data_IF_551404776387
#
_entry.id   IF_551404776387
#
_cell.length_a   1.000
_cell.length_b   1.000
_cell.length_c   1.000
_cell.angle_alpha   90.00
_cell.angle_beta   90.00
_cell.angle_gamma   90.00
#
_symmetry.space_group_name_H-M   'P 1'
#
loop_
_entity.id
_entity.type
_entity.pdbx_description
1 polymer ?
#
# COMPACT_ATOMS: atom_id res chain seq x y z
N UNK A 1 -60.99 17.36 -9.63
CA UNK A 1 -59.59 16.39 -9.12
C UNK A 1 -58.34 16.76 -9.65
N UNK A 2 -57.38 17.46 -8.60
CA UNK A 2 -56.26 17.74 -9.63
C UNK A 2 -55.16 17.35 -10.06
N UNK A 3 -54.47 17.14 -11.15
CA UNK A 3 -53.95 16.40 -11.91
C UNK A 3 -52.33 16.03 -10.51
N UNK A 4 -52.02 15.13 -9.87
CA UNK A 4 -50.53 15.24 -9.85
C UNK A 4 -49.47 15.91 -10.52
N UNK A 5 -48.45 16.78 -10.65
CA UNK A 5 -47.59 16.75 -11.29
C UNK A 5 -46.66 15.81 -10.53
N UNK A 6 -45.93 15.10 -11.54
CA UNK A 6 -44.45 14.32 -10.91
C UNK A 6 -43.24 15.50 -10.60
N UNK A 7 -43.21 15.18 -8.92
CA UNK A 7 -42.29 16.15 -8.81
C UNK A 7 -41.37 16.35 -9.42
N UNK A 8 -40.28 16.65 -9.29
CA UNK A 8 -38.78 17.15 -10.13
C UNK A 8 -37.48 16.16 -9.54
N UNK A 9 -37.88 15.32 -8.18
CA UNK A 9 -36.81 14.01 -7.81
C UNK A 9 -37.26 13.14 -8.87
N UNK A 10 -38.06 12.62 -9.54
CA UNK A 10 -37.74 11.32 -10.10
C UNK A 10 -36.47 11.42 -11.50
N UNK A 11 -36.34 12.41 -12.04
CA UNK A 11 -35.41 12.97 -13.36
C UNK A 11 -33.92 12.97 -12.03
N UNK A 12 -34.00 13.82 -11.20
CA UNK A 12 -32.02 14.10 -11.09
C UNK A 12 -31.82 12.94 -10.59
N UNK A 13 -32.81 11.81 -10.03
CA UNK A 13 -32.57 10.73 -9.03
C UNK A 13 -32.13 9.25 -10.61
N UNK A 14 -32.35 9.23 -11.19
CA UNK A 14 -32.43 8.58 -12.66
C UNK A 14 -31.15 9.18 -13.39
N UNK A 15 -31.05 10.44 -13.52
CA UNK A 15 -29.35 10.86 -13.79
C UNK A 15 -28.60 10.41 -13.61
N UNK A 16 -28.73 10.48 -11.93
CA UNK A 16 -27.33 10.04 -10.93
C UNK A 16 -26.84 8.57 -11.03
N UNK A 17 -28.22 7.64 -11.16
CA UNK A 17 -28.02 6.18 -11.41
C UNK A 17 -27.16 6.24 -13.03
N UNK A 18 -27.66 6.90 -13.98
CA UNK A 18 -26.82 6.69 -15.15
C UNK A 18 -25.54 6.98 -15.36
N UNK A 19 -25.60 8.07 -14.28
CA UNK A 19 -23.58 8.65 -14.52
C UNK A 19 -22.45 7.39 -13.30
N UNK A 20 -23.59 7.08 -12.54
CA UNK A 20 -22.65 5.98 -11.70
C UNK A 20 -22.60 4.84 -12.50
N UNK A 21 -23.73 4.47 -13.36
CA UNK A 21 -23.89 3.10 -13.95
C UNK A 21 -22.48 3.14 -15.03
N UNK A 22 -22.69 4.57 -15.90
CA UNK A 22 -21.02 5.11 -16.63
C UNK A 22 -20.39 4.78 -16.41
N UNK A 23 -20.05 5.26 -15.01
CA UNK A 23 -18.45 5.23 -14.31
C UNK A 23 -17.86 4.40 -13.93
N UNK A 24 -18.78 3.04 -13.53
CA UNK A 24 -18.81 1.55 -13.28
C UNK A 24 -17.96 0.82 -14.33
N UNK A 25 -18.76 1.24 -15.69
CA UNK A 25 -18.57 0.28 -16.66
C UNK A 25 -17.31 1.02 -17.07
N UNK A 26 -16.85 2.12 -16.94
CA UNK A 26 -15.37 3.01 -17.56
C UNK A 26 -14.37 2.35 -16.36
N UNK A 27 -14.95 2.46 -15.26
CA UNK A 27 -13.85 1.15 -14.19
C UNK A 27 -14.00 -0.02 -14.60
N UNK A 28 -14.55 -0.69 -14.44
CA UNK A 28 -14.24 -2.42 -15.41
C UNK A 28 -13.14 -2.13 -16.10
N UNK A 29 -14.15 -1.86 -17.49
CA UNK A 29 -13.70 -1.93 -18.58
C UNK A 29 -11.68 -1.22 -18.80
N UNK A 30 -11.45 -0.56 -17.58
CA UNK A 30 -10.12 0.03 -17.54
C UNK A 30 -9.34 -1.21 -17.00
N UNK A 31 -10.00 -1.83 -15.60
CA UNK A 31 -9.72 -2.89 -15.57
C UNK A 31 -8.76 -4.32 -15.89
N UNK A 32 -10.25 -4.59 -16.80
CA UNK A 32 -9.93 -5.27 -17.54
C UNK A 32 -9.12 -5.32 -18.85
N UNK A 33 -8.57 -4.12 -19.38
CA UNK A 33 -7.77 -3.89 -20.68
C UNK A 33 -6.28 -3.84 -19.52
N UNK A 34 -6.59 -3.52 -18.52
CA UNK A 34 -5.22 -3.36 -17.16
C UNK A 34 -4.50 -4.93 -17.27
N UNK A 35 -5.21 -5.64 -16.94
CA UNK A 35 -5.17 -7.42 -16.67
C UNK A 35 -4.85 -7.95 -18.14
N UNK A 36 -5.66 -7.32 -19.41
CA UNK A 36 -4.83 -8.21 -20.41
C UNK A 36 -3.84 -7.45 -20.96
N UNK A 37 -3.44 -6.43 -20.82
CA UNK A 37 -2.05 -5.64 -21.21
C UNK A 37 -1.29 -6.29 -20.41
N UNK A 38 -1.18 -6.59 -19.09
CA UNK A 38 -0.06 -7.61 -18.50
C UNK A 38 0.48 -8.82 -18.48
N UNK A 39 1.73 -8.90 -18.44
CA UNK A 39 2.42 -10.09 -18.67
C UNK A 39 2.16 -10.99 -17.24
N UNK A 40 2.10 -10.18 -16.40
CA UNK A 40 2.22 -10.55 -14.97
C UNK A 40 0.77 -10.44 -14.29
N UNK A 41 0.34 -11.07 -12.72
CA UNK A 41 -1.15 -10.04 -12.20
C UNK A 41 -0.33 -9.40 -11.64
N UNK A 42 -1.36 -8.34 -11.35
CA UNK A 42 -1.39 -7.17 -11.21
C UNK A 42 -1.65 -6.65 -9.74
N UNK A 43 -1.25 -6.14 -8.64
CA UNK A 43 -1.14 -5.91 -7.44
C UNK A 43 -2.78 -5.11 -7.69
N UNK A 44 -3.56 -5.43 -7.06
CA UNK A 44 -5.09 -4.79 -6.44
C UNK A 44 -5.00 -3.42 -6.22
N UNK A 45 -4.20 -3.24 -5.31
CA UNK A 45 -3.86 -1.25 -4.84
C UNK A 45 -3.27 -0.61 -6.01
N UNK A 46 -2.67 -1.05 -7.05
CA UNK A 46 -2.02 -0.92 -7.81
C UNK A 46 -2.70 -0.95 -9.13
N UNK A 47 -3.84 -1.18 -9.62
CA UNK A 47 -5.07 -1.32 -10.17
C UNK A 47 -6.32 -0.24 -9.64
N UNK A 48 -6.12 0.13 -8.33
CA UNK A 48 -7.22 0.62 -7.66
C UNK A 48 -6.53 2.53 -8.10
N UNK A 49 -5.11 2.27 -8.06
CA UNK A 49 -4.24 3.65 -7.72
C UNK A 49 -4.57 4.10 -9.47
N UNK A 50 -4.12 3.25 -10.28
CA UNK A 50 -4.54 3.59 -11.52
C UNK A 50 -5.48 4.11 -11.76
N UNK A 51 -6.76 3.41 -11.65
CA UNK A 51 -8.25 3.91 -12.09
C UNK A 51 -8.16 5.09 -11.64
N UNK A 52 -7.70 5.73 -10.34
CA UNK A 52 -8.22 6.91 -9.73
C UNK A 52 -7.28 8.06 -10.35
N UNK A 53 -6.22 7.50 -10.87
CA UNK A 53 -5.59 8.70 -11.50
C UNK A 53 -6.18 8.67 -13.33
N UNK A 54 -6.40 7.88 -13.66
CA UNK A 54 -6.77 7.55 -15.16
C UNK A 54 -8.16 8.44 -14.70
N UNK A 55 -9.49 8.57 -14.26
CA UNK A 55 -10.25 8.69 -13.98
C UNK A 55 -11.07 9.94 -13.32
N UNK A 56 -10.04 10.08 -11.89
CA UNK A 56 -10.19 11.18 -11.55
C UNK A 56 -10.70 11.14 -9.86
N UNK A 57 -11.40 11.80 -9.40
CA UNK A 57 -11.24 11.87 -7.95
C UNK A 57 -12.99 11.49 -7.87
N UNK A 58 -13.84 11.75 -8.67
CA UNK A 58 -15.21 10.86 -8.64
C UNK A 58 -15.58 9.74 -8.42
N UNK A 59 -14.54 8.91 -8.56
CA UNK A 59 -14.39 7.23 -8.63
C UNK A 59 -14.12 7.58 -6.93
N UNK A 60 -13.78 8.15 -6.12
CA UNK A 60 -13.62 7.94 -4.62
C UNK A 60 -14.45 8.46 -4.17
N UNK A 61 -15.13 10.04 -4.41
CA UNK A 61 -16.04 10.85 -4.43
C UNK A 61 -17.75 9.66 -4.24
N UNK A 62 -17.61 9.46 -5.32
CA UNK A 62 -18.86 8.36 -5.72
C UNK A 62 -19.05 6.95 -5.09
N UNK A 63 -17.78 6.92 -4.23
CA UNK A 63 -17.14 5.60 -3.44
C UNK A 63 -17.56 4.06 -4.13
N UNK A 64 -16.56 4.31 -5.45
CA UNK A 64 -16.50 3.35 -6.30
C UNK A 64 -17.93 2.77 -7.14
N UNK A 65 -18.79 4.06 -7.38
CA UNK A 65 -19.84 3.93 -8.13
C UNK A 65 -21.01 3.56 -7.17
N UNK A 66 -21.05 3.65 -5.81
CA UNK A 66 -21.93 3.06 -4.74
C UNK A 66 -21.35 1.85 -4.63
N UNK A 67 -20.62 1.00 -4.97
CA UNK A 67 -19.73 -0.15 -4.47
C UNK A 67 -19.26 -0.03 -3.18
N UNK A 68 -18.96 1.12 -2.61
CA UNK A 68 -18.20 1.40 -1.35
C UNK A 68 -16.73 1.19 -1.27
N UNK A 69 -16.11 -0.02 -2.21
CA UNK A 69 -14.66 -0.16 -2.35
C UNK A 69 -14.48 -0.92 -3.80
N UNK A 70 -13.39 -0.71 -4.07
CA UNK A 70 -12.54 -1.44 -5.44
C UNK A 70 -12.83 -3.22 -5.53
N UNK A 71 -12.83 -3.33 -4.23
CA UNK A 71 -12.92 -4.85 -4.44
C UNK A 71 -14.44 -5.17 -4.51
N UNK A 72 -14.95 -4.44 -3.56
CA UNK A 72 -16.36 -5.03 -3.94
C UNK A 72 -17.50 -4.70 -5.06
N UNK A 73 -16.86 -3.22 -6.07
CA UNK A 73 -17.17 -2.95 -7.23
C UNK A 73 -16.55 -4.32 -8.23
N UNK A 74 -15.49 -4.87 -8.40
CA UNK A 74 -15.51 -5.96 -8.46
C UNK A 74 -15.14 -7.28 -8.79
N UNK A 75 -16.44 -7.77 -7.34
CA UNK A 75 -17.06 -8.81 -7.22
C UNK A 75 -18.67 -8.81 -7.67
N UNK A 76 -19.25 -7.54 -7.82
CA UNK A 76 -20.50 -7.15 -7.98
C UNK A 76 -20.55 -7.22 -9.60
N UNK A 77 -19.68 -7.64 -10.40
CA UNK A 77 -19.49 -7.75 -11.97
C UNK A 77 -18.99 -8.67 -12.58
N UNK A 78 -20.13 -9.35 -13.56
CA UNK A 78 -19.01 -10.57 -13.98
C UNK A 78 -18.28 -10.37 -15.01
N UNK A 79 -16.90 -10.52 -14.55
CA UNK A 79 -15.82 -10.46 -15.33
C UNK A 79 -14.69 -11.49 -15.20
N UNK A 80 -13.81 -11.98 -16.41
CA UNK A 80 -12.88 -12.88 -16.59
C UNK A 80 -11.63 -12.43 -15.76
N UNK A 81 -11.68 -12.08 -14.55
CA UNK A 81 -10.92 -11.50 -13.60
C UNK A 81 -11.10 -12.54 -12.26
N UNK A 82 -9.54 -12.96 -11.45
CA UNK A 82 -9.91 -13.85 -10.51
C UNK A 82 -8.68 -12.55 -9.30
N UNK A 83 -9.36 -12.63 -8.44
CA UNK A 83 -9.12 -11.94 -7.29
C UNK A 83 -8.20 -13.44 -5.88
N UNK A 84 -6.99 -13.00 -6.35
CA UNK A 84 -5.71 -13.59 -4.95
C UNK A 84 -6.18 -13.29 -3.73
N UNK A 85 -5.82 -14.18 -2.82
CA UNK A 85 -5.61 -13.63 -1.39
C UNK A 85 -4.84 -12.56 -1.00
N UNK A 86 -4.51 -12.06 -0.27
CA UNK A 86 -3.51 -11.01 0.79
C UNK A 86 -2.11 -11.31 0.05
N UNK A 87 -1.35 -10.25 -0.59
CA UNK A 87 -1.86 -8.66 -0.42
C UNK A 87 -2.85 -8.41 -1.48
N UNK A 88 -3.62 -9.36 -1.95
CA UNK A 88 -4.61 -9.27 -3.03
C UNK A 88 -3.91 -8.66 -4.56
N UNK A 89 -3.80 -9.65 -5.58
CA UNK A 89 -3.59 -9.30 -6.82
C UNK A 89 -5.19 -9.60 -8.01
N UNK A 90 -5.01 -9.01 -9.02
CA UNK A 90 -6.00 -9.37 -10.33
C UNK A 90 -4.85 -9.90 -11.00
N UNK A 91 -5.96 -11.25 -11.66
CA UNK A 91 -5.45 -11.73 -12.23
C UNK A 91 -6.34 -12.84 -13.65
N UNK A 92 -6.13 -12.76 -14.59
CA UNK A 92 -6.46 -13.81 -15.38
C UNK A 92 -6.25 -15.17 -15.73
N UNK A 93 -7.35 -16.31 -15.23
CA UNK A 93 -6.73 -17.35 -15.08
C UNK A 93 -6.62 -17.94 -15.88
N UNK A 94 -7.00 -17.60 -16.74
CA UNK A 94 -6.42 -18.34 -18.40
C UNK A 94 -4.86 -18.20 -18.96
N UNK A 95 -4.49 -17.10 -18.83
CA UNK A 95 -2.85 -16.58 -19.04
C UNK A 95 -2.71 -16.29 -17.99
N UNK A 96 -2.80 -15.63 -16.79
CA UNK A 96 -1.63 -15.73 -15.70
C UNK A 96 -1.62 -16.83 -15.23
N UNK A 97 -0.33 -17.62 -14.86
CA UNK A 97 -0.19 -18.04 -14.03
C UNK A 97 -0.97 -17.48 -12.32
N UNK A 98 -1.64 -17.77 -11.58
CA UNK A 98 -2.21 -17.44 -10.68
C UNK A 98 -0.80 -16.88 -9.25
N UNK A 99 -1.31 -15.74 -9.44
CA UNK A 99 0.11 -15.83 -7.94
C UNK A 99 -0.24 -16.84 -6.87
N UNK A 100 0.49 -18.25 -7.28
CA UNK A 100 1.01 -18.36 -5.93
C UNK A 100 1.41 -17.71 -5.22
N UNK A 101 1.29 -18.09 -3.84
CA UNK A 101 2.75 -16.93 -2.89
C UNK A 101 3.74 -17.95 -3.76
N UNK A 102 4.49 -17.38 -4.98
CA UNK A 102 5.99 -17.12 -5.33
C UNK A 102 6.28 -16.99 -4.12
N UNK A 103 6.84 -17.60 -3.37
CA UNK A 103 7.94 -17.96 -2.90
C UNK A 103 8.55 -18.15 -4.04
N UNK A 104 8.82 -16.76 -5.12
CA UNK A 104 9.91 -16.11 -5.38
C UNK A 104 10.63 -16.54 -4.16
N UNK A 105 11.67 -17.45 -3.73
CA UNK A 105 12.76 -17.98 -3.07
C UNK A 105 12.90 -16.61 -2.57
N UNK A 106 12.52 -15.99 -2.03
CA UNK A 106 12.89 -14.72 -1.54
C UNK A 106 14.28 -15.22 -0.56
N UNK A 107 15.40 -14.63 -0.83
CA UNK A 107 16.46 -15.71 -0.29
C UNK A 107 16.19 -15.11 1.33
N UNK A 108 16.35 -16.96 1.47
CA UNK A 108 15.74 -17.71 2.73
C UNK A 108 16.42 -16.68 3.70
N UNK A 109 15.70 -16.27 4.55
CA UNK A 109 15.42 -15.29 5.27
C UNK A 109 16.46 -15.93 6.99
N UNK A 110 17.78 -15.44 6.79
CA UNK A 110 18.72 -16.15 7.73
C UNK A 110 18.05 -16.14 9.05
N UNK A 111 18.62 -17.61 9.25
CA UNK A 111 17.76 -18.56 10.14
C UNK A 111 17.51 -17.59 11.36
N UNK A 112 16.44 -17.78 11.82
CA UNK A 112 16.48 -16.40 13.46
C UNK A 112 15.72 -15.00 13.26
N UNK A 113 15.86 -14.63 11.69
CA UNK A 113 14.97 -13.60 11.69
C UNK A 113 13.85 -13.07 11.82
N UNK A 114 12.68 -14.50 11.30
CA UNK A 114 11.24 -14.59 11.49
C UNK A 114 10.88 -14.26 13.46
N UNK A 115 11.88 -15.01 13.96
CA UNK A 115 11.39 -15.20 15.47
C UNK A 115 12.03 -13.75 15.98
N UNK A 116 12.95 -13.06 15.48
CA UNK A 116 13.47 -11.57 16.44
C UNK A 116 12.26 -10.84 15.18
N UNK A 117 11.85 -10.84 14.26
CA UNK A 117 10.80 -10.11 14.10
C UNK A 117 9.55 -10.21 14.90
N UNK A 118 9.17 -10.88 15.10
CA UNK A 118 7.96 -11.57 15.90
C UNK A 118 8.07 -11.07 17.43
N UNK A 119 9.67 -11.39 17.88
CA UNK A 119 9.90 -10.60 19.76
C UNK A 119 9.57 -9.11 19.05
N UNK A 120 9.94 -8.57 18.20
CA UNK A 120 10.44 -7.15 18.04
C UNK A 120 9.07 -6.36 18.23
N UNK A 121 8.06 -7.21 16.88
CA UNK A 121 6.75 -6.56 16.70
C UNK A 121 6.16 -6.58 17.63
N UNK A 122 5.90 -7.54 18.84
CA UNK A 122 5.09 -8.01 19.96
C UNK A 122 5.53 -6.66 20.86
N UNK A 123 6.97 -6.76 20.73
CA UNK A 123 7.81 -5.65 22.31
C UNK A 123 6.70 -4.27 21.69
N UNK A 124 7.32 -3.60 20.22
CA UNK A 124 7.32 -2.77 19.54
C UNK A 124 6.12 -1.59 19.51
N UNK A 125 5.59 -2.83 18.53
CA UNK A 125 4.20 -3.08 17.80
C UNK A 125 4.90 -2.08 16.51
N UNK A 126 6.06 -2.48 16.06
CA UNK A 126 7.22 -2.36 15.17
C UNK A 126 6.66 -3.47 13.69
N UNK A 127 6.16 -2.85 12.48
CA UNK A 127 5.61 -3.41 11.79
C UNK A 127 6.35 -4.63 10.81
N UNK A 128 5.90 -6.31 10.63
CA UNK A 128 6.31 -7.39 10.66
C UNK A 128 6.60 -7.17 8.60
N UNK A 129 7.11 -5.71 7.83
CA UNK A 129 7.99 -5.50 6.70
C UNK A 129 8.82 -6.59 6.55
N UNK A 130 8.96 -7.26 5.18
CA UNK A 130 10.11 -7.76 4.45
C UNK A 130 11.33 -6.71 4.54
N UNK A 131 12.53 -6.77 4.72
CA UNK A 131 13.82 -5.92 4.01
C UNK A 131 13.77 -5.44 2.12
N UNK A 132 12.97 -5.98 2.03
CA UNK A 132 12.69 -5.36 0.41
C UNK A 132 11.46 -3.79 1.11
N UNK A 133 10.34 -4.41 1.27
CA UNK A 133 9.41 -3.72 1.68
C UNK A 133 9.80 -2.15 2.80
N UNK A 134 10.77 -2.72 3.30
CA UNK A 134 11.29 -1.16 3.90
C UNK A 134 12.23 -0.63 3.00
N UNK A 135 13.18 -1.04 2.23
CA UNK A 135 14.15 -0.15 0.81
C UNK A 135 12.76 0.66 0.57
N UNK A 136 12.00 -0.44 -0.05
CA UNK A 136 10.66 0.64 -0.62
C UNK A 136 10.02 1.43 0.07
N UNK A 137 9.56 1.57 1.39
CA UNK A 137 9.34 2.30 1.79
C UNK A 137 10.24 3.67 2.03
N UNK A 138 11.52 3.13 2.47
CA UNK A 138 12.52 4.36 2.73
C UNK A 138 12.87 4.85 1.56
N UNK A 139 12.67 4.38 0.24
CA UNK A 139 12.93 4.96 -0.55
C UNK A 139 11.71 6.20 -1.30
N UNK A 140 10.55 5.47 -1.32
CA UNK A 140 9.63 6.40 -1.07
C UNK A 140 9.42 7.40 -0.49
N UNK A 141 9.50 7.06 1.01
CA UNK A 141 9.90 8.49 2.22
C UNK A 141 11.02 9.62 1.59
N UNK A 142 12.00 9.17 0.97
CA UNK A 142 13.03 10.28 0.77
C UNK A 142 12.66 10.96 -0.78
N UNK A 143 11.61 10.17 -1.73
CA UNK A 143 11.29 10.93 -2.85
C UNK A 143 9.89 11.71 -2.41
N UNK A 144 9.37 11.35 -1.16
CA UNK A 144 7.89 12.26 -1.01
C UNK A 144 8.92 13.22 -0.35
N UNK A 145 9.79 13.22 -0.11
CA UNK A 145 10.78 14.51 1.11
C UNK A 145 10.84 15.29 -0.08
N UNK A 146 11.59 15.15 -1.17
CA UNK A 146 12.14 15.95 -2.04
C UNK A 146 11.01 16.62 -2.81
N UNK A 147 9.98 16.19 -3.51
CA UNK A 147 8.81 17.09 -3.80
C UNK A 147 8.37 17.97 -2.70
N UNK A 148 8.35 17.93 -1.26
CA UNK A 148 7.29 18.34 -0.50
C UNK A 148 8.04 18.54 0.64
N UNK A 149 7.49 19.56 1.58
CA UNK A 149 8.15 19.68 3.12
C UNK A 149 7.02 18.80 3.99
N UNK A 150 7.89 18.07 4.83
CA UNK A 150 7.21 17.41 5.81
C UNK A 150 5.91 17.27 6.09
N UNK A 151 4.83 16.71 5.79
CA UNK A 151 3.57 16.72 6.80
C UNK A 151 3.31 15.23 7.04
N UNK A 152 2.84 15.13 8.11
CA UNK A 152 2.66 13.54 8.39
C UNK A 152 1.48 13.00 7.37
N UNK A 153 0.41 13.69 6.93
CA UNK A 153 -0.41 13.40 6.70
C UNK A 153 -0.22 13.15 5.10
N UNK A 154 0.01 14.57 4.50
CA UNK A 154 0.12 14.46 3.06
C UNK A 154 1.32 13.38 2.73
N UNK A 155 2.77 13.54 3.73
CA UNK A 155 3.75 12.57 3.06
C UNK A 155 3.19 11.54 3.94
N UNK A 156 2.45 10.55 4.23
CA UNK A 156 1.87 9.63 4.27
C UNK A 156 1.16 8.92 3.26
N UNK A 157 0.40 10.23 2.43
CA UNK A 157 -0.07 9.59 1.33
C UNK A 157 0.75 9.31 -0.13
N UNK A 158 1.36 10.40 -0.10
CA UNK A 158 2.49 10.39 -1.24
C UNK A 158 3.53 9.05 -1.15
N UNK A 159 4.59 8.71 0.37
CA UNK A 159 4.54 7.65 0.09
C UNK A 159 3.95 6.39 -0.40
N UNK A 160 2.79 5.76 0.19
CA UNK A 160 1.65 4.95 -0.01
C UNK A 160 1.70 4.88 -1.38
N UNK A 161 1.27 6.07 -2.22
CA UNK A 161 1.09 5.80 -3.78
C UNK A 161 2.31 5.91 -3.85
N UNK A 162 3.24 6.37 -3.64
CA UNK A 162 5.19 5.95 -4.41
C UNK A 162 5.28 4.38 -4.33
N UNK A 163 5.06 3.63 -3.18
CA UNK A 163 5.49 2.34 -2.51
C UNK A 163 4.15 1.47 -3.62
N UNK A 164 2.91 1.74 -3.86
CA UNK A 164 2.38 1.19 -4.96
C UNK A 164 2.78 1.36 -6.35
N UNK A 165 3.44 2.20 -7.31
CA UNK A 165 3.96 2.30 -8.38
C UNK A 165 5.30 1.22 -8.24
N UNK A 166 5.87 1.25 -7.00
CA UNK A 166 6.47 0.26 -6.73
C UNK A 166 6.52 -1.42 -6.70
N UNK A 167 5.50 -1.76 -6.92
CA UNK A 167 4.81 -2.69 -6.64
C UNK A 167 4.89 -3.16 -5.21
N UNK A 168 5.14 -2.77 -4.41
CA UNK A 168 4.93 -2.69 -2.76
C UNK A 168 3.47 -2.20 -2.66
N UNK A 169 2.45 -2.82 -1.78
CA UNK A 169 1.44 -2.73 -0.72
C UNK A 169 1.48 -2.15 0.54
N UNK A 170 1.97 -0.97 0.59
CA UNK A 170 2.19 0.06 2.25
C UNK A 170 1.21 0.40 2.88
N UNK A 171 0.52 0.12 3.25
CA UNK A 171 -0.39 0.67 4.16
C UNK A 171 -0.11 2.44 4.79
N UNK A 172 -1.12 2.90 5.12
CA UNK A 172 -0.50 4.26 5.65
C UNK A 172 -0.44 4.61 7.21
N UNK A 173 -1.21 3.73 7.73
CA UNK A 173 -0.82 3.34 8.99
C UNK A 173 0.72 2.95 9.60
N UNK A 174 0.64 2.32 8.62
CA UNK A 174 2.63 1.78 8.76
C UNK A 174 3.77 2.73 8.34
N UNK A 175 3.20 3.16 7.50
CA UNK A 175 3.87 4.40 7.09
C UNK A 175 4.19 5.25 7.87
N UNK A 176 2.78 5.76 8.40
CA UNK A 176 2.32 6.78 9.82
C UNK A 176 3.36 6.34 10.76
N UNK A 177 3.21 4.87 11.20
CA UNK A 177 4.26 4.36 12.05
C UNK A 177 5.69 4.79 12.21
N UNK A 178 6.21 4.53 10.78
CA UNK A 178 7.85 4.41 10.93
C UNK A 178 7.45 6.05 10.76
N UNK A 179 7.44 6.69 9.79
CA UNK A 179 7.72 8.59 9.73
C UNK A 179 7.66 9.07 11.59
N UNK A 180 6.81 8.73 12.53
CA UNK A 180 6.63 9.04 14.21
C UNK A 180 8.05 8.38 14.64
N UNK A 181 8.42 6.91 14.37
CA UNK A 181 9.25 6.38 14.92
C UNK A 181 10.83 6.70 14.63
N UNK A 182 11.00 7.41 13.14
CA UNK A 182 12.35 8.48 12.72
C UNK A 182 12.21 9.58 13.83
N UNK A 183 10.79 10.00 13.99
CA UNK A 183 10.81 11.51 14.76
C UNK A 183 11.28 11.06 16.32
N UNK A 184 10.96 10.00 16.60
CA UNK A 184 11.20 9.44 18.23
C UNK A 184 12.36 9.87 19.05
N UNK A 185 13.03 10.39 18.67
CA UNK A 185 14.61 10.61 18.91
C UNK A 185 14.84 11.92 18.81
N UNK A 186 14.52 12.73 17.81
CA UNK A 186 14.04 13.95 17.33
C UNK A 186 14.78 14.77 15.74
N UNK A 187 14.84 13.41 15.21
CA UNK A 187 14.73 13.46 13.29
C UNK A 187 14.26 14.64 13.16
N UNK A 188 14.93 15.32 11.98
CA UNK A 188 14.19 16.48 11.35
C UNK A 188 14.39 15.95 9.86
N UNK A 189 13.13 15.78 9.81
CA UNK A 189 13.10 15.56 7.78
C UNK A 189 13.37 16.85 7.32
N UNK A 190 14.08 16.10 5.99
CA UNK A 190 14.96 17.31 5.42
C UNK A 190 14.78 16.27 4.11
N UNK A 191 14.62 17.60 2.59
CA UNK A 191 15.38 16.98 1.44
C UNK A 191 16.61 16.39 1.12
N UNK A 192 17.63 16.43 2.25
CA UNK A 192 19.02 15.58 2.33
C UNK A 192 18.87 14.30 2.48
N UNK A 193 17.88 14.07 3.23
CA UNK A 193 17.49 12.66 3.83
C UNK A 193 17.51 11.75 2.42
N UNK A 194 18.30 10.37 2.67
CA UNK A 194 18.71 9.55 2.06
C UNK A 194 18.05 8.07 2.42
N UNK A 195 17.80 7.22 1.84
CA UNK A 195 16.69 5.74 2.15
C UNK A 195 17.82 5.51 3.08
N UNK A 196 18.87 4.90 3.21
CA UNK A 196 20.18 4.65 3.70
C UNK A 196 20.04 5.54 5.33
N UNK A 197 19.87 6.68 5.03
CA UNK A 197 20.06 7.28 6.34
C UNK A 197 18.64 7.48 7.23
N UNK A 198 17.12 7.62 6.16
CA UNK A 198 15.98 7.14 7.42
C UNK A 198 16.20 5.57 7.63
N UNK A 199 16.85 4.50 7.22
CA UNK A 199 16.32 3.09 7.25
C UNK A 199 17.40 2.82 8.84
N UNK A 200 18.41 3.52 8.40
CA UNK A 200 19.22 3.38 9.92
C UNK A 200 18.57 4.39 11.37
N UNK A 201 17.79 5.96 11.04
CA UNK A 201 17.37 6.07 12.01
C UNK A 201 15.98 5.35 12.62
N UNK A 202 15.53 5.00 11.41
CA UNK A 202 14.40 4.25 11.85
C UNK A 202 14.95 3.05 13.13
N UNK A 203 15.88 1.92 12.44
CA UNK A 203 16.44 1.19 12.74
C UNK A 203 16.75 1.36 14.16
N UNK A 204 17.88 2.77 14.47
CA UNK A 204 18.31 2.98 15.67
C UNK A 204 17.04 3.54 16.60
N UNK A 205 15.95 4.02 16.57
CA UNK A 205 14.70 4.13 17.10
C UNK A 205 13.82 2.99 17.33
N UNK A 206 13.82 1.57 16.74
CA UNK A 206 13.45 0.53 17.02
C UNK A 206 14.06 -0.28 18.28
N UNK A 207 15.49 -0.11 18.46
CA UNK A 207 16.67 -0.91 19.10
C UNK A 207 16.55 0.00 20.44
N UNK A 208 16.55 1.70 20.54
CA UNK A 208 16.07 2.18 21.42
C UNK A 208 14.96 1.68 22.51
N UNK A 209 13.50 1.41 21.74
CA UNK A 209 12.32 0.91 21.84
C UNK A 209 11.85 -0.23 22.11
N UNK A 210 13.35 -1.19 22.09
CA UNK A 210 13.37 -2.85 22.67
C UNK A 210 13.91 -2.68 24.31
N UNK A 211 15.13 -1.52 24.21
CA UNK A 211 15.46 -1.23 25.69
C UNK A 211 14.70 -0.46 26.72
N UNK A 212 13.38 0.51 25.99
CA UNK A 212 12.63 1.11 26.95
C UNK A 212 11.57 -0.39 27.90
N UNK A 213 11.09 -0.92 26.81
CA UNK A 213 10.09 -2.40 26.92
C UNK A 213 11.16 -3.80 27.34
N UNK A 214 12.25 -3.55 28.34
CA UNK A 214 13.19 -3.86 28.41
C UNK A 214 13.55 -5.26 28.09
N UNK A 215 13.42 -5.81 26.78
CA UNK A 215 13.62 -6.78 25.54
C UNK A 215 15.27 -6.26 25.14
N UNK A 216 15.85 -7.31 26.36
CA UNK A 216 17.24 -7.88 25.95
C UNK A 216 17.17 -8.03 24.70
N UNK A 217 18.48 -7.15 23.77
CA UNK A 217 19.08 -7.55 22.61
C UNK A 217 20.10 -8.03 22.39
N UNK A 218 20.69 -9.42 21.94
CA UNK A 218 22.14 -10.29 22.03
C UNK A 218 23.12 -8.97 20.60
N UNK A 219 24.15 -9.38 20.42
CA UNK A 219 25.11 -9.24 19.46
C UNK A 219 24.42 -9.87 18.12
N UNK A 220 24.28 -11.08 18.36
CA UNK A 220 23.45 -11.44 17.16
C UNK A 220 21.89 -10.65 16.62
N UNK A 221 20.85 -10.78 17.70
CA UNK A 221 19.96 -10.10 17.06
C UNK A 221 20.11 -8.47 16.31
N UNK A 222 21.41 -7.62 17.17
CA UNK A 222 21.64 -6.20 16.49
C UNK A 222 21.93 -6.47 14.76
N UNK A 223 22.90 -7.58 14.54
CA UNK A 223 23.22 -8.42 13.11
C UNK A 223 22.22 -8.56 12.22
N UNK A 224 20.87 -9.16 12.94
CA UNK A 224 19.51 -9.52 11.92
C UNK A 224 18.82 -7.96 12.18
N UNK A 225 18.76 -7.18 12.74
CA UNK A 225 18.26 -5.81 12.57
C UNK A 225 18.62 -5.10 11.94
N UNK A 226 20.35 -4.80 11.32
CA UNK A 226 20.75 -4.85 10.35
C UNK A 226 20.03 -4.83 9.09
N UNK A 227 20.17 -6.41 9.00
CA UNK A 227 19.94 -7.32 7.65
C UNK A 227 18.49 -7.02 7.50
N UNK A 228 17.79 -6.66 8.49
CA UNK A 228 15.85 -6.19 8.36
C UNK A 228 15.89 -5.10 7.88
N UNK A 229 16.73 -4.40 8.24
CA UNK A 229 16.50 -2.80 8.06
C UNK A 229 17.03 -2.23 6.64
N UNK A 230 18.16 -3.11 6.43
CA UNK A 230 19.54 -2.51 5.63
C UNK A 230 20.03 -3.14 4.49
N UNK A 231 19.80 -4.63 4.36
CA UNK A 231 19.42 -5.64 3.51
C UNK A 231 18.71 -5.04 1.54
N UNK A 232 17.95 -4.90 2.29
CA UNK A 232 16.64 -4.71 0.58
C UNK A 232 17.78 -3.87 -0.08
N UNK A 233 18.43 -2.32 0.50
CA UNK A 233 18.99 -1.38 -0.56
C UNK A 233 20.61 -2.47 -1.36
N UNK A 234 20.46 -3.76 -1.43
CA UNK A 234 21.85 -4.51 -1.55
C UNK A 234 21.04 -5.11 -2.99
N UNK A 235 20.56 -4.73 -3.31
CA UNK A 235 19.08 -5.58 -4.53
C UNK A 235 20.25 -5.20 -5.94
#
# INVERSE_FOLDING_TARGET
APAASPGPNGSAVAAAEQEQETLRHKIVQLVQRMVAEAEEPILMAKAAHDVTQKLGPQVIESHWAGAGTFKNLLMEEEIDIEIAPSPGYLYDPRRHQPPTAAVEEAPALPAGLPDLIARVAQATGTPDLTPKQYAVLFTAIADALKQESYNLTTTSKTVRDLSIERGESISRSIVSFVLKGILYRGHRFSRRDTPLSLARHFRNSVVNRCQDTELELTKEDLKLMDLWFLSGFKA
#
